data_IF_109417654455
#
_entry.id   IF_109417654455
#
_cell.length_a   1.000
_cell.length_b   1.000
_cell.length_c   1.000
_cell.angle_alpha   90.00
_cell.angle_beta   90.00
_cell.angle_gamma   90.00
#
_symmetry.space_group_name_H-M   'P 1'
#
loop_
_entity.id
_entity.type
_entity.pdbx_description
1 polymer ?
#
# COMPACT_ATOMS: atom_id res chain seq x y z
N UNK A 1 9.91 40.52 -9.71
CA UNK A 1 11.24 41.49 -10.30
C UNK A 1 10.67 42.45 -10.82
N UNK A 2 9.73 42.31 -12.04
CA UNK A 2 9.26 43.81 -12.59
C UNK A 2 8.71 44.88 -11.98
N UNK A 3 7.72 44.06 -11.22
CA UNK A 3 7.36 45.36 -9.78
C UNK A 3 7.93 45.82 -8.74
N UNK A 4 9.57 45.27 -8.50
CA UNK A 4 10.30 45.44 -7.90
C UNK A 4 11.03 46.54 -8.72
N UNK A 5 11.07 47.37 -9.51
CA UNK A 5 12.04 47.59 -10.36
C UNK A 5 13.52 47.00 -10.65
N UNK A 6 13.60 45.65 -10.77
CA UNK A 6 14.94 44.94 -10.72
C UNK A 6 15.19 44.65 -12.52
N UNK A 7 16.34 44.88 -12.56
CA UNK A 7 16.88 44.13 -13.88
C UNK A 7 17.08 42.80 -13.58
N UNK A 8 17.30 41.51 -14.99
CA UNK A 8 17.57 40.41 -14.87
C UNK A 8 19.15 40.67 -13.78
N UNK A 9 20.06 41.54 -14.62
CA UNK A 9 21.17 41.63 -14.03
C UNK A 9 21.82 42.00 -12.67
N UNK A 10 20.76 42.83 -11.96
CA UNK A 10 20.87 43.44 -10.80
C UNK A 10 20.17 42.17 -9.72
N UNK A 11 19.41 41.56 -10.41
CA UNK A 11 18.55 40.50 -9.29
C UNK A 11 19.65 39.28 -9.85
N UNK A 12 20.65 38.84 -10.21
CA UNK A 12 21.46 37.88 -10.35
C UNK A 12 22.86 38.38 -9.67
N UNK A 13 23.10 39.62 -9.65
CA UNK A 13 23.90 40.03 -9.08
C UNK A 13 23.85 39.88 -7.03
N UNK A 14 22.49 40.25 -6.70
CA UNK A 14 21.80 40.29 -5.02
C UNK A 14 22.03 38.54 -4.70
N UNK A 15 21.53 37.45 -5.81
CA UNK A 15 21.78 36.13 -5.45
C UNK A 15 22.86 35.44 -5.65
N UNK A 16 23.72 36.33 -6.15
CA UNK A 16 24.78 35.33 -6.72
C UNK A 16 25.08 34.14 -8.02
N UNK A 17 24.16 34.40 -8.92
CA UNK A 17 23.89 33.72 -9.69
C UNK A 17 24.20 34.15 -11.12
N UNK A 18 24.18 33.17 -12.53
CA UNK A 18 24.11 34.17 -13.62
C UNK A 18 23.06 34.87 -13.77
N UNK A 19 22.87 36.49 -14.87
CA UNK A 19 22.18 36.65 -15.25
C UNK A 19 21.20 35.40 -16.09
N UNK A 20 22.20 34.32 -16.89
CA UNK A 20 20.89 33.27 -17.94
C UNK A 20 20.25 32.38 -16.51
N UNK A 21 20.55 32.13 -15.52
CA UNK A 21 20.15 31.30 -14.62
C UNK A 21 18.60 32.26 -14.21
N UNK A 22 18.71 33.41 -14.22
CA UNK A 22 17.44 34.07 -13.45
C UNK A 22 16.71 34.27 -15.02
N UNK A 23 16.91 34.39 -16.20
CA UNK A 23 16.41 34.12 -17.35
C UNK A 23 15.78 32.51 -17.50
N UNK A 24 16.39 31.85 -17.14
CA UNK A 24 16.21 30.38 -17.50
C UNK A 24 14.87 30.06 -16.52
N UNK A 25 14.96 30.66 -14.71
CA UNK A 25 14.16 30.63 -14.17
C UNK A 25 12.77 31.07 -14.39
N UNK A 26 12.75 32.78 -14.69
CA UNK A 26 11.58 33.60 -15.70
C UNK A 26 11.23 32.59 -16.72
N UNK A 27 11.59 32.04 -17.53
CA UNK A 27 11.34 31.18 -18.72
C UNK A 27 10.69 29.53 -18.30
N UNK A 28 10.57 29.10 -17.06
CA UNK A 28 10.52 28.13 -16.85
C UNK A 28 11.45 26.76 -16.94
N UNK A 29 12.41 26.83 -17.38
CA UNK A 29 13.84 25.97 -18.05
C UNK A 29 14.06 25.64 -17.27
N UNK A 30 14.61 26.21 -15.80
CA UNK A 30 14.78 25.40 -14.54
C UNK A 30 14.45 26.02 -13.36
N UNK A 31 14.11 25.60 -12.17
CA UNK A 31 13.85 26.51 -11.02
C UNK A 31 15.19 26.39 -9.70
N UNK A 32 14.69 27.11 -9.24
CA UNK A 32 15.67 27.96 -8.36
C UNK A 32 15.87 26.79 -6.74
N UNK A 33 16.94 26.91 -6.36
CA UNK A 33 16.84 25.84 -5.05
C UNK A 33 16.33 26.06 -3.78
N UNK A 34 16.04 25.53 -2.69
CA UNK A 34 15.61 26.08 -1.82
C UNK A 34 16.54 27.09 -0.83
N UNK A 35 17.55 27.59 -1.38
CA UNK A 35 18.29 28.14 -0.63
C UNK A 35 18.28 29.76 -1.30
N UNK A 36 18.14 29.51 -2.79
CA UNK A 36 17.63 30.99 -3.46
C UNK A 36 16.39 31.24 -3.00
N UNK A 37 15.18 30.50 -3.26
CA UNK A 37 14.10 30.56 -2.87
C UNK A 37 14.27 31.59 -1.54
N UNK A 38 14.93 30.86 -0.67
CA UNK A 38 15.10 31.71 0.92
C UNK A 38 15.47 32.90 0.58
N UNK A 39 16.60 33.61 -0.18
CA UNK A 39 17.31 34.96 -0.92
C UNK A 39 15.93 35.47 -1.16
N UNK A 40 15.59 34.81 -2.61
CA UNK A 40 14.54 35.70 -3.13
C UNK A 40 13.54 36.01 -2.10
N UNK A 41 12.54 35.22 -1.58
CA UNK A 41 11.74 35.38 -0.42
C UNK A 41 12.42 37.23 0.24
N UNK A 42 13.64 37.00 1.26
CA UNK A 42 13.90 37.99 1.35
C UNK A 42 14.24 39.62 0.44
N UNK A 43 14.62 39.38 -0.49
CA UNK A 43 15.09 40.59 -1.60
C UNK A 43 13.44 41.14 -1.79
N UNK A 44 12.18 40.24 -2.30
CA UNK A 44 10.83 40.50 -2.75
C UNK A 44 10.11 41.27 -1.62
N UNK A 45 10.73 40.76 0.20
CA UNK A 45 9.68 40.58 0.92
C UNK A 45 8.36 40.29 1.09
N UNK A 46 8.64 38.95 0.63
CA UNK A 46 7.41 38.10 0.18
C UNK A 46 7.77 36.74 1.33
N UNK A 47 6.61 35.67 1.36
CA UNK A 47 6.87 34.77 2.19
C UNK A 47 7.63 33.93 1.25
N UNK A 48 8.24 32.73 1.66
CA UNK A 48 8.75 31.88 0.38
C UNK A 48 7.69 31.10 -0.09
N UNK A 49 6.60 30.76 0.37
CA UNK A 49 5.51 30.24 0.24
C UNK A 49 4.51 30.84 -0.98
N UNK A 50 4.73 32.12 -0.75
CA UNK A 50 4.19 32.53 -1.90
C UNK A 50 5.13 32.51 -2.99
N UNK A 51 6.30 32.79 -3.04
CA UNK A 51 7.15 32.20 -4.20
C UNK A 51 7.06 30.90 -4.48
N UNK A 52 6.48 30.00 -3.84
CA UNK A 52 6.09 28.36 -4.36
C UNK A 52 5.60 28.50 -4.29
N UNK A 53 3.98 28.97 -4.29
CA UNK A 53 2.72 28.80 -4.44
C UNK A 53 2.76 30.23 -6.12
N UNK A 54 2.20 29.86 -6.96
CA UNK A 54 1.24 30.55 -8.25
C UNK A 54 -0.08 30.94 -7.33
N UNK A 55 -0.75 32.19 -7.58
CA UNK A 55 -1.76 32.23 -7.27
C UNK A 55 -2.92 31.37 -7.59
N UNK A 56 -3.25 30.11 -6.38
CA UNK A 56 -4.40 29.41 -6.85
C UNK A 56 -5.80 30.07 -7.06
N UNK A 57 -6.23 30.77 -8.33
CA UNK A 57 -7.74 31.44 -9.03
C UNK A 57 -8.69 30.46 -9.07
N UNK A 58 -8.28 29.01 -8.54
CA UNK A 58 -9.03 28.30 -8.64
C UNK A 58 -8.84 26.72 -7.73
N UNK A 59 -10.01 26.55 -7.20
CA UNK A 59 -8.97 25.73 -5.81
C UNK A 59 -8.81 24.12 -6.89
N UNK A 60 -9.09 23.65 -7.91
CA UNK A 60 -9.58 22.73 -8.50
C UNK A 60 -7.99 22.21 -9.59
N UNK A 61 -6.86 23.66 -9.53
CA UNK A 61 -5.76 23.43 -10.44
C UNK A 61 -4.44 22.97 -9.70
N UNK A 62 -4.30 22.24 -8.99
CA UNK A 62 -2.94 22.27 -8.00
C UNK A 62 -2.02 22.35 -9.66
N UNK A 63 -1.00 23.42 -9.31
CA UNK A 63 -0.08 23.59 -10.59
C UNK A 63 0.54 22.25 -10.56
N UNK A 64 0.50 22.04 -12.12
CA UNK A 64 0.60 21.10 -12.68
C UNK A 64 2.43 20.39 -12.21
N UNK A 65 3.05 21.65 -11.48
CA UNK A 65 4.15 21.37 -11.16
C UNK A 65 4.42 20.49 -9.90
N UNK A 66 3.65 21.16 -8.96
CA UNK A 66 3.85 20.14 -7.73
C UNK A 66 3.27 19.12 -7.36
N UNK A 67 2.56 18.71 -8.52
CA UNK A 67 1.88 17.13 -9.07
C UNK A 67 3.10 16.11 -9.24
N UNK A 68 3.91 16.87 -10.27
CA UNK A 68 5.16 16.46 -11.01
C UNK A 68 6.68 16.08 -9.32
N UNK A 69 6.91 17.35 -8.54
CA UNK A 69 7.52 17.38 -7.76
C UNK A 69 7.13 15.90 -6.74
N UNK A 70 5.78 15.92 -6.58
CA UNK A 70 5.41 14.94 -5.34
C UNK A 70 5.24 13.96 -6.33
N UNK A 71 5.00 13.26 -7.14
CA UNK A 71 5.00 12.55 -7.98
C UNK A 71 7.15 11.63 -8.16
N UNK A 72 7.59 12.38 -8.44
CA UNK A 72 9.21 12.36 -8.78
C UNK A 72 10.00 11.71 -7.24
N UNK A 73 9.32 12.64 -6.08
CA UNK A 73 9.58 11.80 -5.02
C UNK A 73 9.10 10.89 -4.52
N UNK A 74 8.34 10.78 -4.66
CA UNK A 74 7.33 9.19 -4.41
C UNK A 74 8.10 8.08 -5.17
N UNK A 75 8.18 8.20 -6.36
CA UNK A 75 8.64 7.46 -7.05
C UNK A 75 10.20 6.69 -6.63
N UNK A 76 11.11 8.10 -6.83
CA UNK A 76 12.30 7.90 -5.86
C UNK A 76 12.24 6.92 -4.83
N UNK A 77 11.35 7.00 -4.15
CA UNK A 77 11.42 6.84 -2.89
C UNK A 77 10.54 4.85 -2.91
N UNK A 78 9.88 4.61 -3.61
CA UNK A 78 9.38 3.72 -3.93
C UNK A 78 10.71 2.71 -4.49
N UNK A 79 11.38 2.73 -5.37
CA UNK A 79 12.43 2.34 -5.69
C UNK A 79 13.27 2.14 -4.73
N UNK A 80 13.60 3.22 -3.79
CA UNK A 80 14.49 2.76 -2.62
C UNK A 80 14.31 1.88 -1.66
N UNK A 81 13.15 2.00 -1.19
CA UNK A 81 12.30 1.37 -0.55
C UNK A 81 12.57 -0.37 -1.27
N UNK A 82 11.74 -0.19 -2.44
CA UNK A 82 11.97 -1.61 -2.99
C UNK A 82 13.58 -2.55 -2.93
N UNK A 83 14.44 -1.43 -3.35
CA UNK A 83 16.00 -2.45 -3.33
C UNK A 83 16.72 -2.68 -2.15
N UNK A 84 15.37 -2.00 -0.73
CA UNK A 84 16.15 -1.74 0.59
C UNK A 84 15.58 -3.13 1.24
N UNK A 85 13.90 -3.58 0.83
CA UNK A 85 12.93 -4.79 1.04
C UNK A 85 14.05 -6.09 0.29
N UNK A 86 14.58 -6.14 -1.02
CA UNK A 86 15.18 -6.69 -1.84
C UNK A 86 15.87 -7.46 -1.44
N UNK A 87 16.84 -5.98 -0.61
CA UNK A 87 18.21 -6.69 -0.01
C UNK A 87 17.94 -7.09 1.43
N UNK A 88 16.98 -7.38 2.22
CA UNK A 88 16.80 -7.58 3.19
C UNK A 88 16.04 -9.21 2.71
N UNK A 89 15.21 -9.30 1.86
CA UNK A 89 14.95 -10.71 1.69
C UNK A 89 16.34 -11.28 1.45
N UNK A 90 17.07 -10.84 0.45
CA UNK A 90 18.06 -11.80 0.34
C UNK A 90 18.86 -12.02 1.39
N UNK A 91 19.13 -11.29 2.73
CA UNK A 91 20.02 -11.35 3.45
C UNK A 91 19.41 -12.68 4.25
N UNK A 92 18.09 -12.65 4.47
CA UNK A 92 16.93 -13.04 5.42
C UNK A 92 17.29 -14.77 4.97
N UNK A 93 16.78 -15.01 3.80
CA UNK A 93 17.33 -15.96 3.05
C UNK A 93 18.26 -16.74 3.09
N UNK A 94 19.52 -15.79 3.12
CA UNK A 94 21.15 -16.74 3.15
C UNK A 94 21.43 -17.11 5.02
N UNK A 95 20.41 -16.33 5.34
CA UNK A 95 20.42 -16.35 7.07
C UNK A 95 19.80 -17.87 7.16
N UNK A 96 18.96 -18.20 6.63
CA UNK A 96 18.15 -19.51 6.74
C UNK A 96 18.55 -20.15 6.28
N UNK A 97 19.40 -20.13 5.34
CA UNK A 97 20.65 -21.21 4.40
C UNK A 97 21.48 -21.80 5.57
N UNK A 98 22.19 -20.35 5.91
CA UNK A 98 23.24 -20.74 6.86
C UNK A 98 22.71 -21.67 8.35
N UNK A 99 21.87 -21.61 8.81
CA UNK A 99 21.76 -21.85 9.88
C UNK A 99 20.34 -23.03 9.79
N UNK A 100 19.72 -23.45 8.94
CA UNK A 100 19.86 -24.87 8.57
C UNK A 100 20.79 -26.24 8.19
N UNK A 101 21.76 -25.22 7.83
CA UNK A 101 23.17 -25.88 7.30
C UNK A 101 23.48 -26.62 8.63
N UNK A 102 23.71 -25.43 9.66
CA UNK A 102 24.13 -25.73 10.98
C UNK A 102 23.62 -26.92 12.07
N UNK A 103 22.45 -26.75 11.51
CA UNK A 103 21.00 -27.19 12.73
C UNK A 103 20.59 -28.42 12.22
N UNK A 104 20.81 -28.80 10.88
CA UNK A 104 20.00 -29.85 10.49
C UNK A 104 21.02 -30.97 9.65
N UNK A 105 22.08 -30.86 9.24
CA UNK A 105 22.90 -31.96 8.50
C UNK A 105 22.56 -31.61 6.98
N UNK A 106 21.36 -31.66 6.87
CA UNK A 106 20.80 -31.18 5.22
C UNK A 106 20.01 -30.17 5.03
N UNK A 107 19.76 -29.91 4.23
CA UNK A 107 18.71 -28.50 4.06
C UNK A 107 17.54 -28.69 3.94
N UNK A 108 17.07 -28.98 4.52
CA UNK A 108 15.13 -29.17 4.86
C UNK A 108 14.53 -27.82 4.78
N UNK A 109 14.03 -27.13 6.39
CA UNK A 109 13.11 -25.95 6.44
C UNK A 109 13.58 -24.73 5.84
N UNK A 110 15.00 -24.40 5.41
CA UNK A 110 15.24 -23.36 5.06
C UNK A 110 14.63 -23.11 3.50
N UNK A 111 14.08 -23.64 2.68
CA UNK A 111 13.48 -24.07 1.57
C UNK A 111 11.78 -23.58 1.62
N UNK A 112 11.42 -23.98 2.85
CA UNK A 112 10.15 -23.09 3.09
C UNK A 112 9.97 -21.88 3.64
N UNK A 113 10.85 -21.57 4.41
CA UNK A 113 11.51 -20.37 4.47
C UNK A 113 11.68 -19.03 3.10
N UNK A 114 12.17 -19.24 2.33
CA UNK A 114 12.89 -19.05 1.24
C UNK A 114 11.47 -19.00 0.32
N UNK A 115 10.71 -20.00 0.10
CA UNK A 115 9.83 -20.15 -0.54
C UNK A 115 8.39 -18.74 -0.06
N UNK A 116 8.66 -19.09 1.51
CA UNK A 116 7.30 -17.84 1.66
C UNK A 116 8.10 -16.41 1.64
N UNK A 117 9.32 -16.09 2.15
CA UNK A 117 9.93 -14.84 1.66
C UNK A 117 9.23 -14.58 0.35
N UNK A 118 9.91 -15.05 -1.05
CA UNK A 118 9.65 -14.96 -2.09
C UNK A 118 7.98 -14.48 -2.47
N UNK A 119 7.30 -15.18 -1.71
CA UNK A 119 5.97 -15.14 -1.89
C UNK A 119 5.48 -13.83 -1.57
N UNK A 120 5.82 -13.30 -0.11
CA UNK A 120 5.00 -12.33 0.36
C UNK A 120 6.23 -11.01 -0.88
N UNK A 121 7.68 -10.89 -0.93
CA UNK A 121 8.02 -10.07 -2.34
C UNK A 121 7.22 -10.23 -3.36
N UNK A 122 6.63 -10.87 -3.80
CA UNK A 122 5.64 -10.97 -5.07
C UNK A 122 4.68 -9.96 -4.85
N UNK A 123 3.87 -10.72 -3.28
CA UNK A 123 2.72 -9.30 -3.52
C UNK A 123 3.02 -7.94 -2.90
N UNK A 124 4.27 -7.60 -2.32
CA UNK A 124 4.37 -6.05 -2.23
C UNK A 124 4.96 -5.41 -3.93
N UNK A 125 5.78 -6.65 -4.61
CA UNK A 125 6.14 -5.78 -5.99
C UNK A 125 5.56 -5.10 -6.95
N UNK A 126 3.96 -5.32 -7.69
CA UNK A 126 2.66 -4.69 -8.03
C UNK A 126 2.67 -3.07 -7.69
N UNK A 127 2.91 -3.51 -5.91
CA UNK A 127 2.56 -1.90 -5.29
C UNK A 127 3.89 -0.80 -5.74
N UNK A 128 4.76 -1.56 -5.64
CA UNK A 128 6.40 -0.32 -6.02
C UNK A 128 6.58 -0.38 -7.06
N UNK A 129 6.06 -0.80 -8.05
CA UNK A 129 6.35 -0.69 -9.54
C UNK A 129 5.24 -0.25 -10.73
N UNK A 130 3.78 -0.50 -10.09
CA UNK A 130 2.78 -0.40 -10.82
C UNK A 130 2.32 0.97 -10.39
N UNK A 131 1.88 2.38 -10.97
CA UNK A 131 1.20 3.36 -11.20
C UNK A 131 -0.28 2.98 -10.88
N UNK A 132 -0.67 2.93 -11.69
CA UNK A 132 -2.34 2.48 -12.12
C UNK A 132 -3.03 1.21 -11.48
N UNK A 133 -4.39 1.27 -10.90
CA UNK A 133 -4.96 0.45 -10.78
C UNK A 133 -4.34 -0.94 -9.72
N UNK A 134 -3.35 -0.60 -8.94
CA UNK A 134 -2.17 -0.85 -8.31
C UNK A 134 -3.44 -1.86 -7.03
N UNK A 135 -4.50 -1.53 -6.57
CA UNK A 135 -4.90 -2.36 -5.72
C UNK A 135 -5.66 -3.52 -6.65
N UNK A 136 -6.07 -3.60 -8.05
CA UNK A 136 -6.80 -4.53 -8.80
C UNK A 136 -5.86 -5.61 -9.22
N UNK A 137 -4.24 -5.23 -9.73
CA UNK A 137 -3.31 -6.01 -10.12
C UNK A 137 -2.62 -6.80 -9.07
N UNK A 138 -2.85 -6.13 -7.56
CA UNK A 138 -2.14 -6.37 -6.51
C UNK A 138 -3.22 -7.59 -6.15
N UNK A 139 -4.73 -7.87 -6.08
CA UNK A 139 -5.50 -8.77 -5.85
C UNK A 139 -5.27 -9.71 -7.02
N UNK A 140 -4.89 -9.62 -8.47
CA UNK A 140 -4.83 -10.72 -9.01
C UNK A 140 -3.49 -11.32 -8.93
N UNK A 141 -2.54 -11.16 -8.39
CA UNK A 141 -1.44 -11.56 -8.00
C UNK A 141 -1.49 -12.22 -6.79
N UNK A 142 -2.11 -11.63 -5.91
CA UNK A 142 -2.24 -12.51 -4.62
C UNK A 142 -3.54 -13.86 -4.65
N UNK A 143 -4.29 -13.50 -5.68
CA UNK A 143 -5.26 -14.66 -6.34
C UNK A 143 -4.06 -15.72 -6.94
N UNK A 144 -3.31 -15.81 -7.63
CA UNK A 144 -2.10 -16.53 -8.48
C UNK A 144 -1.57 -17.18 -7.82
N UNK A 145 -0.87 -16.71 -6.66
CA UNK A 145 0.74 -16.96 -5.56
C UNK A 145 -0.11 -18.20 -5.07
N UNK A 146 -0.99 -18.28 -4.49
CA UNK A 146 -1.44 -19.54 -3.52
C UNK A 146 -0.96 -21.06 -3.84
N UNK A 147 -1.45 -20.77 -5.13
CA UNK A 147 -1.38 -22.47 -5.51
C UNK A 147 -0.20 -23.01 -6.05
N UNK A 148 0.55 -22.54 -6.75
CA UNK A 148 2.15 -22.96 -6.78
C UNK A 148 2.67 -22.61 -5.34
N UNK A 149 2.94 -21.85 -4.44
CA UNK A 149 3.00 -21.75 -3.44
C UNK A 149 2.84 -23.23 -2.90
N UNK A 150 1.27 -23.52 -2.48
CA UNK A 150 0.77 -24.92 -1.82
C UNK A 150 1.37 -26.39 -2.38
N UNK A 151 1.83 -25.94 -4.39
CA UNK A 151 2.30 -27.09 -4.59
C UNK A 151 3.67 -27.45 -4.30
N UNK A 152 5.06 -26.64 -4.25
CA UNK A 152 5.81 -26.43 -3.71
C UNK A 152 5.72 -26.85 -2.23
N UNK A 153 5.03 -26.62 -1.27
CA UNK A 153 5.23 -26.76 -0.22
C UNK A 153 4.99 -28.42 0.01
N UNK A 154 3.72 -28.65 -0.46
CA UNK A 154 3.46 -30.32 -0.35
C UNK A 154 4.43 -30.83 -1.16
N UNK A 155 5.20 -30.67 -1.92
CA UNK A 155 6.93 -31.74 -2.49
C UNK A 155 7.56 -31.49 -1.76
N UNK A 156 7.48 -30.45 -1.04
CA UNK A 156 8.43 -30.30 0.15
C UNK A 156 8.97 -31.04 1.25
N UNK A 157 7.86 -30.93 1.70
CA UNK A 157 7.24 -31.80 3.02
C UNK A 157 6.45 -33.81 2.82
N UNK A 158 6.97 -33.70 1.50
CA UNK A 158 6.11 -35.16 0.96
C UNK A 158 4.87 -35.14 1.24
N UNK A 159 3.74 -34.46 1.49
CA UNK A 159 2.10 -34.43 2.22
C UNK A 159 1.23 -34.12 1.66
N UNK A 160 0.59 -34.78 1.17
CA UNK A 160 -0.35 -34.35 -0.36
C UNK A 160 -2.03 -33.89 0.47
N UNK A 161 -1.73 -34.23 1.60
CA UNK A 161 -3.08 -33.19 2.46
C UNK A 161 -3.11 -31.80 2.32
N UNK A 162 -1.88 -31.05 2.48
CA UNK A 162 -1.43 -30.33 2.55
C UNK A 162 -1.77 -29.02 1.39
N UNK A 163 -1.86 -29.63 -0.22
CA UNK A 163 -2.15 -29.31 -1.15
C UNK A 163 -3.41 -29.26 -1.09
N UNK A 164 -4.13 -30.32 -1.17
CA UNK A 164 -5.98 -30.52 -0.75
C UNK A 164 -6.36 -29.48 0.01
N UNK A 165 -6.08 -29.78 1.00
CA UNK A 165 -6.76 -28.68 2.11
C UNK A 165 -6.54 -27.22 1.76
N UNK A 166 -5.03 -26.90 1.94
CA UNK A 166 -4.51 -25.46 1.21
C UNK A 166 -5.61 -24.94 0.33
N UNK A 167 -5.33 -25.73 -0.92
CA UNK A 167 -5.64 -24.91 -2.16
C UNK A 167 -7.62 -25.05 -1.51
N UNK A 168 -8.11 -25.74 -1.16
CA UNK A 168 -10.12 -25.28 -0.66
C UNK A 168 -9.50 -23.98 0.04
N UNK A 169 -8.92 -23.96 1.09
CA UNK A 169 -8.72 -23.06 2.07
C UNK A 169 -8.67 -21.29 1.08
N UNK A 170 -7.26 -21.87 0.11
CA UNK A 170 -6.86 -20.84 -0.77
C UNK A 170 -8.02 -19.99 -1.51
N UNK A 171 -8.88 -21.11 -2.45
CA UNK A 171 -9.91 -20.66 -3.37
C UNK A 171 -11.47 -19.55 -2.59
N UNK A 172 -11.42 -20.26 -0.89
CA UNK A 172 -11.98 -19.30 -0.33
C UNK A 172 -12.02 -18.03 0.13
N UNK A 173 -10.37 -17.87 0.48
CA UNK A 173 -9.73 -16.92 0.62
C UNK A 173 -9.91 -15.80 -0.23
N UNK A 174 -9.50 -16.04 -1.66
CA UNK A 174 -9.48 -15.31 -2.85
C UNK A 174 -10.90 -15.11 -3.09
N UNK A 175 -12.01 -16.17 -3.01
CA UNK A 175 -13.30 -15.48 -3.21
C UNK A 175 -13.88 -14.46 -2.04
N UNK A 176 -13.57 -14.38 -1.02
CA UNK A 176 -13.61 -13.07 0.25
C UNK A 176 -12.77 -11.87 0.17
N UNK A 177 -11.79 -12.27 -0.87
CA UNK A 177 -11.43 -10.90 -0.80
C UNK A 177 -11.45 -10.41 -2.45
N UNK A 178 -11.94 -11.25 -3.20
CA UNK A 178 -12.85 -10.15 -4.49
C UNK A 178 -14.29 -9.81 -3.90
N UNK A 179 -15.12 -10.74 -2.75
CA UNK A 179 -16.29 -10.08 -2.70
C UNK A 179 -16.02 -8.88 -1.59
N UNK A 180 -14.94 -8.68 -0.72
CA UNK A 180 -15.00 -7.50 -0.36
C UNK A 180 -14.43 -6.27 -1.14
N UNK A 181 -13.50 -6.51 -1.92
CA UNK A 181 -13.35 -5.69 -3.02
C UNK A 181 -14.51 -5.30 -4.11
N UNK A 182 -15.38 -6.45 -4.20
CA UNK A 182 -16.75 -5.25 -4.56
C UNK A 182 -17.94 -4.42 -3.71
N UNK A 183 -17.98 -4.85 -2.46
CA UNK A 183 -18.65 -4.30 -1.41
C UNK A 183 -18.07 -3.02 -2.00
N UNK A 184 -16.47 -2.26 -1.39
CA UNK A 184 -16.12 -1.29 -1.49
C UNK A 184 -16.14 -0.71 -2.91
N UNK A 185 -16.02 -1.18 -3.73
CA UNK A 185 -15.75 -1.07 -4.94
C UNK A 185 -17.14 -0.02 -5.64
N UNK A 186 -18.60 -1.05 -4.85
CA UNK A 186 -19.86 -0.77 -5.33
C UNK A 186 -20.28 0.60 -4.15
N UNK A 187 -19.86 0.81 -3.14
CA UNK A 187 -20.08 1.61 -2.01
C UNK A 187 -18.91 2.37 -1.55
N UNK A 188 -18.32 3.07 -2.60
CA UNK A 188 -17.02 3.92 -2.28
C UNK A 188 -17.00 4.87 -1.66
N UNK A 189 -18.38 5.51 -1.50
CA UNK A 189 -18.76 7.33 -1.10
C UNK A 189 -19.20 6.75 0.45
N UNK A 190 -19.62 5.44 0.92
CA UNK A 190 -20.35 4.77 1.99
C UNK A 190 -18.87 3.96 2.86
N UNK A 191 -17.70 4.37 3.22
CA UNK A 191 -16.77 3.59 4.13
C UNK A 191 -17.36 2.70 5.21
N UNK A 192 -18.10 3.29 6.35
CA UNK A 192 -18.48 2.17 7.03
C UNK A 192 -19.40 1.46 6.91
N UNK A 193 -20.12 1.32 5.85
CA UNK A 193 -21.70 0.55 5.28
C UNK A 193 -20.45 -0.30 4.76
N UNK A 194 -19.52 -0.36 4.13
CA UNK A 194 -18.70 -1.43 3.24
C UNK A 194 -17.88 -1.57 4.44
N UNK A 195 -17.24 -1.13 5.13
CA UNK A 195 -16.70 -2.18 6.14
C UNK A 195 -17.45 -2.88 7.19
N UNK A 196 -18.76 -2.56 7.47
CA UNK A 196 -19.76 -3.63 7.95
C UNK A 196 -20.21 -4.98 7.63
N UNK A 197 -20.29 -4.52 5.77
CA UNK A 197 -20.49 -5.72 4.93
C UNK A 197 -19.07 -6.57 5.10
N UNK A 198 -18.29 -6.30 4.96
CA UNK A 198 -16.78 -6.85 4.75
C UNK A 198 -16.62 -7.29 6.41
N UNK A 199 -17.18 -6.99 7.31
CA UNK A 199 -16.46 -7.54 8.39
C UNK A 199 -17.76 -8.76 9.04
N UNK A 200 -19.15 -9.07 7.98
CA UNK A 200 -20.26 -9.43 8.20
C UNK A 200 -19.50 -11.07 7.73
N UNK A 201 -19.31 -10.53 6.47
CA UNK A 201 -18.67 -11.20 5.48
C UNK A 201 -17.68 -12.56 6.51
N UNK A 202 -16.43 -11.73 6.91
CA UNK A 202 -15.71 -12.49 7.45
C UNK A 202 -15.79 -12.94 8.58
N UNK A 203 -17.31 -13.28 9.54
CA UNK A 203 -17.53 -14.21 10.54
C UNK A 203 -17.80 -15.54 9.94
N UNK A 204 -17.95 -15.28 8.83
CA UNK A 204 -18.36 -16.85 7.74
C UNK A 204 -17.24 -17.56 7.38
N UNK A 205 -16.12 -16.94 7.24
CA UNK A 205 -14.97 -17.27 7.01
C UNK A 205 -14.17 -18.27 7.67
N UNK A 206 -13.84 -18.33 9.07
CA UNK A 206 -13.59 -19.36 10.25
C UNK A 206 -14.46 -20.66 10.18
N UNK A 207 -15.76 -20.48 10.00
CA UNK A 207 -16.85 -21.64 10.32
C UNK A 207 -16.74 -22.58 9.32
N UNK A 208 -16.83 -21.71 7.99
CA UNK A 208 -16.27 -22.94 6.74
C UNK A 208 -15.01 -23.44 6.56
N UNK A 209 -13.88 -23.08 7.04
CA UNK A 209 -12.20 -23.27 7.35
C UNK A 209 -12.33 -24.40 8.37
N UNK A 210 -13.63 -24.25 9.52
CA UNK A 210 -13.52 -25.50 10.27
C UNK A 210 -13.62 -26.38 9.85
N UNK A 211 -15.01 -26.43 9.09
CA UNK A 211 -15.86 -27.36 8.95
C UNK A 211 -15.04 -28.04 7.85
N UNK A 212 -14.46 -27.26 6.39
CA UNK A 212 -12.89 -27.94 5.64
C UNK A 212 -12.71 -28.49 6.25
N UNK A 213 -11.73 -28.20 7.58
CA UNK A 213 -10.83 -29.24 7.69
C UNK A 213 -11.10 -29.90 8.61
N UNK A 214 -12.21 -30.18 9.08
CA UNK A 214 -13.03 -31.28 10.12
C UNK A 214 -13.21 -32.44 9.05
N UNK A 215 -13.20 -32.24 7.53
CA UNK A 215 -13.47 -32.82 6.79
C UNK A 215 -12.51 -34.06 6.38
N UNK A 216 -11.05 -33.00 5.75
CA UNK A 216 -10.01 -33.45 5.87
C UNK A 216 -9.03 -34.05 6.78
N UNK A 217 -9.35 -33.84 8.32
CA UNK A 217 -8.73 -33.87 9.30
C UNK A 217 -9.48 -34.16 10.88
N UNK A 218 -10.25 -35.02 10.40
CA UNK A 218 -11.17 -35.31 11.63
C UNK A 218 -10.63 -35.78 12.72
N UNK A 219 -9.34 -36.30 12.89
CA UNK A 219 -8.55 -36.26 14.15
C UNK A 219 -8.16 -34.97 15.37
N UNK A 220 -8.61 -34.06 14.74
CA UNK A 220 -8.31 -32.68 15.40
C UNK A 220 -9.61 -32.05 15.70
N UNK A 221 -9.69 -32.31 17.25
CA UNK A 221 -10.82 -31.29 17.44
C UNK A 221 -10.34 -29.18 17.25
N UNK A 222 -11.10 -28.84 16.35
CA UNK A 222 -10.49 -27.50 16.00
C UNK A 222 -11.29 -26.32 16.54
N UNK A 223 -12.54 -26.87 17.08
CA UNK A 223 -13.47 -25.67 17.42
C UNK A 223 -13.11 -25.18 18.79
N UNK A 224 -12.59 -24.01 18.84
CA UNK A 224 -12.50 -23.59 20.20
C UNK A 224 -13.24 -22.42 20.36
N UNK A 225 -13.70 -22.30 22.09
CA UNK A 225 -14.71 -21.31 22.48
C UNK A 225 -14.11 -19.87 22.08
N UNK A 226 -13.07 -19.52 22.04
CA UNK A 226 -12.53 -18.32 21.36
C UNK A 226 -12.91 -18.11 20.20
N UNK A 227 -13.53 -19.03 19.13
CA UNK A 227 -14.15 -18.43 17.91
C UNK A 227 -14.90 -18.07 17.65
N UNK A 228 -16.26 -18.59 18.63
CA UNK A 228 -18.07 -18.16 18.78
C UNK A 228 -17.38 -16.71 19.66
N UNK A 229 -16.53 -16.17 20.94
CA UNK A 229 -16.18 -15.07 21.64
C UNK A 229 -15.63 -14.23 20.35
N UNK A 230 -14.63 -14.23 19.11
CA UNK A 230 -14.54 -13.56 18.16
C UNK A 230 -15.60 -13.24 17.16
N UNK A 231 -16.21 -14.42 16.86
CA UNK A 231 -17.58 -13.90 16.19
C UNK A 231 -18.29 -12.82 16.57
N UNK A 232 -18.75 -12.96 17.79
CA UNK A 232 -19.56 -12.21 18.66
C UNK A 232 -19.31 -10.17 18.60
N UNK A 233 -17.93 -10.49 18.65
CA UNK A 233 -16.96 -8.74 18.91
C UNK A 233 -16.90 -8.90 17.62
N UNK A 234 -17.08 -9.04 16.30
CA UNK A 234 -16.75 -9.09 14.94
C UNK A 234 -18.14 -8.48 15.06
N UNK A 235 -19.10 -9.49 15.26
CA UNK A 235 -20.82 -8.63 14.99
C UNK A 235 -21.11 -7.55 15.56
N UNK A 236 -20.83 -7.40 17.01
CA UNK A 236 -20.94 -5.88 17.58
C UNK A 236 -20.16 -4.79 16.78
N UNK A 237 -19.10 -4.98 16.49
CA UNK A 237 -18.05 -4.26 15.44
C UNK A 237 -18.57 -3.38 14.04
N UNK A 238 -19.53 -4.62 13.63
CA UNK A 238 -19.89 -4.32 12.28
C UNK A 238 -21.32 -3.84 12.43
N UNK A 239 -22.15 -3.79 14.16
CA UNK A 239 -23.14 -3.32 13.83
C UNK A 239 -22.80 -1.78 14.41
N UNK A 240 -21.57 -1.47 15.14
CA UNK A 240 -21.02 -0.44 15.41
C UNK A 240 -20.62 0.51 13.74
N UNK A 241 -20.11 0.28 12.86
CA UNK A 241 -20.09 0.57 11.11
C UNK A 241 -21.02 0.94 10.93
N UNK A 242 -22.49 0.47 10.71
CA UNK A 242 -23.47 0.74 10.32
C UNK A 242 -24.21 2.08 11.10
N UNK A 243 -24.30 1.96 12.92
CA UNK A 243 -24.20 3.11 13.30
C UNK A 243 -23.57 4.50 13.33
N UNK A 244 -22.71 4.34 12.36
CA UNK A 244 -22.09 5.42 12.17
C UNK A 244 -21.93 6.01 10.86
N UNK A 245 -22.41 4.65 9.94
CA UNK A 245 -22.49 4.85 8.54
C UNK A 245 -24.10 6.35 8.59
N UNK A 246 -25.00 5.39 9.70
CA UNK A 246 -26.09 5.60 9.32
C UNK A 246 -26.28 7.41 10.08
N UNK A 247 -25.75 7.39 11.22
CA UNK A 247 -25.60 8.83 11.81
C UNK A 247 -25.03 9.97 10.79
N UNK A 248 -24.04 9.20 9.41
CA UNK A 248 -23.32 10.33 9.24
C UNK A 248 -24.21 10.36 7.36
N UNK A 249 -24.87 9.99 7.68
CA UNK A 249 -25.66 10.81 6.34
C UNK A 249 -26.76 11.01 6.62
N UNK A 250 -27.52 10.73 8.20
CA UNK A 250 -28.77 11.56 8.58
C UNK A 250 -28.27 12.91 8.85
N UNK A 251 -26.88 13.29 9.21
CA UNK A 251 -25.99 14.58 9.45
C UNK A 251 -26.04 15.15 8.00
N UNK A 252 -25.83 14.72 6.83
CA UNK A 252 -25.59 15.45 5.70
C UNK A 252 -27.03 15.79 4.99
N UNK A 253 -28.25 15.02 5.84
CA UNK A 253 -29.04 15.06 5.37
C UNK A 253 -30.42 16.51 5.79
N UNK A 254 -29.75 17.31 7.21
CA UNK A 254 -29.97 17.73 7.75
C UNK A 254 -29.51 19.31 7.73
N UNK A 255 -28.14 18.91 6.41
CA UNK A 255 -27.55 20.16 6.43
C UNK A 255 -27.46 20.74 4.92
N UNK A 256 -28.71 20.00 4.59
CA UNK A 256 -29.36 20.37 2.56
C UNK A 256 -30.59 21.16 3.03
#
# INVERSE_FOLDING_TARGET
RKQNGFSQEELAEKVTVTRQTISKWELNQSEPDLDFIAQLSNIFNVSADYLIKEELTKPDELPFRKKRYQYYFSERSKRTMLVAISIVALIASVVCLICDYFTSDKLSWSFIAIEAIIAVWLVFLPYMLLKEKVIFRTLIICSIIPIPFLAILALLLKVTTIFTLGSCVSVLCIAVMWAIYGIFRKYHQRIFLSLGFSLLLLIFVPIVIVRVTDYFLPQYEIVSKSDVFNGIITFAIALICFGIDYLTQHKKENFK
#
